data_IF_885905514079
#
_entry.id   IF_885905514079
#
_cell.length_a   1.000
_cell.length_b   1.000
_cell.length_c   1.000
_cell.angle_alpha   90.00
_cell.angle_beta   90.00
_cell.angle_gamma   90.00
#
_symmetry.space_group_name_H-M   'P 1'
#
loop_
_entity.id
_entity.type
_entity.pdbx_description
1 polymer ?
#
# COMPACT_ATOMS: atom_id res chain seq x y z
N UNK A 1 -23.19 13.52 -13.05
CA UNK A 1 -21.70 13.06 -12.25
C UNK A 1 -22.62 12.12 -10.91
N UNK A 2 -21.97 10.90 -11.00
CA UNK A 2 -22.45 10.03 -9.72
C UNK A 2 -21.27 9.86 -8.87
N UNK A 3 -20.74 11.09 -8.06
CA UNK A 3 -19.79 10.19 -7.23
C UNK A 3 -20.25 9.16 -6.34
N UNK A 4 -19.76 7.83 -5.86
CA UNK A 4 -19.99 7.20 -4.68
C UNK A 4 -18.61 7.27 -3.67
N UNK A 5 -19.84 7.33 -2.34
CA UNK A 5 -18.74 7.23 -1.24
C UNK A 5 -19.54 6.31 -0.24
N UNK A 6 -18.43 5.56 0.38
CA UNK A 6 -18.54 4.44 1.19
C UNK A 6 -17.56 5.16 2.21
N UNK A 7 -18.34 5.22 3.66
CA UNK A 7 -17.86 5.08 5.11
C UNK A 7 -17.38 3.91 5.89
N UNK A 8 -16.90 3.69 6.64
CA UNK A 8 -16.21 2.63 7.20
C UNK A 8 -15.67 2.95 8.08
N UNK A 9 -15.04 2.14 9.85
CA UNK A 9 -13.95 2.20 10.21
C UNK A 9 -12.68 1.35 10.09
N UNK A 10 -11.67 1.78 10.42
CA UNK A 10 -10.34 1.12 10.69
C UNK A 10 -10.46 0.12 11.46
N UNK A 11 -10.59 -0.86 11.01
CA UNK A 11 -11.01 -2.70 11.66
C UNK A 11 -9.44 -3.60 11.72
N UNK A 12 -8.38 -2.80 10.81
CA UNK A 12 -7.12 -3.28 11.19
C UNK A 12 -6.18 -2.90 10.32
N UNK A 13 -4.88 -2.99 11.59
CA UNK A 13 -3.53 -2.37 10.63
C UNK A 13 -2.56 -3.24 10.67
N UNK A 14 -2.27 -4.01 8.72
CA UNK A 14 -1.39 -5.03 9.19
C UNK A 14 -0.72 -5.17 8.05
N UNK A 15 0.23 -5.70 7.98
CA UNK A 15 1.46 -6.14 6.40
C UNK A 15 0.51 -6.95 5.39
N UNK A 16 0.13 -6.65 4.25
CA UNK A 16 -0.73 -7.32 3.76
C UNK A 16 0.21 -7.25 2.32
N UNK A 17 -0.20 -8.79 1.47
CA UNK A 17 0.21 -8.76 -0.02
C UNK A 17 -0.62 -7.78 -1.09
N UNK A 18 0.52 -7.10 -1.41
CA UNK A 18 0.26 -6.05 -1.99
C UNK A 18 -0.08 -6.77 -3.53
N UNK A 19 -0.95 -6.53 -4.71
CA UNK A 19 -1.10 -7.18 -6.05
C UNK A 19 0.28 -7.18 -6.85
N UNK A 20 0.24 -7.90 -8.00
CA UNK A 20 1.57 -7.89 -8.43
C UNK A 20 3.34 -7.93 -8.02
N UNK A 21 3.47 -8.36 -6.94
CA UNK A 21 4.70 -8.78 -6.29
C UNK A 21 5.36 -7.51 -5.48
N UNK A 22 4.40 -6.59 -5.33
CA UNK A 22 5.57 -5.64 -4.23
C UNK A 22 5.38 -5.79 -2.75
N UNK A 23 5.76 -7.10 -2.65
CA UNK A 23 6.11 -7.96 -0.84
C UNK A 23 4.71 -7.59 -0.40
N UNK A 24 5.04 -7.79 1.18
CA UNK A 24 4.28 -7.66 2.20
C UNK A 24 4.18 -6.16 2.65
N UNK A 25 3.67 -5.18 2.54
CA UNK A 25 3.55 -4.00 2.80
C UNK A 25 2.32 -3.09 4.04
N UNK A 26 2.81 -2.15 4.46
CA UNK A 26 1.67 -2.39 5.78
C UNK A 26 -0.02 -1.61 4.97
N UNK A 27 -0.82 -1.79 5.36
CA UNK A 27 -2.11 -1.49 4.62
C UNK A 27 -3.32 -1.90 5.92
N UNK A 28 -4.05 -0.71 5.88
CA UNK A 28 -5.45 -0.33 6.73
C UNK A 28 -6.35 -0.87 6.05
N UNK A 29 -6.87 -1.95 6.82
CA UNK A 29 -8.36 -2.97 6.57
C UNK A 29 -9.37 -1.95 7.12
N UNK A 30 -10.40 -1.91 6.27
CA UNK A 30 -11.93 -1.08 6.14
C UNK A 30 -12.63 -2.13 6.80
N UNK A 31 -13.99 -2.06 7.52
CA UNK A 31 -15.36 -2.46 7.70
C UNK A 31 -16.22 -1.86 6.71
N UNK A 32 -15.56 -1.95 5.56
CA UNK A 32 -16.51 -1.24 4.37
C UNK A 32 -16.16 -1.32 2.87
N UNK A 33 -17.28 -2.01 2.10
CA UNK A 33 -17.20 -2.40 0.81
C UNK A 33 -16.76 -1.09 -0.33
N UNK A 34 -15.42 -1.68 -0.61
CA UNK A 34 -14.89 -0.96 -1.45
C UNK A 34 -15.50 -1.81 -3.05
N UNK A 35 -15.76 -1.68 -3.59
CA UNK A 35 -16.45 -1.67 -4.92
C UNK A 35 -15.76 -1.52 -5.71
N UNK A 36 -15.76 -2.13 -7.24
CA UNK A 36 -15.15 -1.16 -8.31
C UNK A 36 -15.59 0.17 -8.74
N UNK A 37 -14.55 0.80 -9.05
CA UNK A 37 -14.99 2.41 -9.30
C UNK A 37 -14.54 3.47 -7.96
N UNK A 38 -14.56 2.76 -6.84
CA UNK A 38 -13.69 3.21 -5.35
C UNK A 38 -12.41 3.35 -5.30
N UNK A 39 -11.65 2.26 -5.91
CA UNK A 39 -9.86 1.87 -5.74
C UNK A 39 -9.75 2.81 -6.97
N UNK A 40 -8.49 3.80 -6.38
CA UNK A 40 -7.62 5.08 -6.80
C UNK A 40 -8.29 5.96 -6.05
N UNK A 41 -8.97 5.82 -5.41
CA UNK A 41 -10.02 7.57 -4.82
C UNK A 41 -9.35 7.61 -3.25
N UNK A 42 -9.53 8.86 -3.20
CA UNK A 42 -8.78 9.52 -1.30
C UNK A 42 -9.55 8.25 -0.57
N UNK A 43 -8.85 8.25 0.51
CA UNK A 43 -9.48 7.91 1.61
C UNK A 43 -9.42 9.14 2.75
N UNK A 44 -9.98 9.63 3.02
CA UNK A 44 -10.26 10.76 3.55
C UNK A 44 -11.24 10.49 4.89
N UNK A 45 -10.13 11.32 6.38
CA UNK A 45 -10.98 11.13 8.01
C UNK A 45 -10.30 13.01 8.24
N UNK A 46 -11.51 13.60 8.78
CA UNK A 46 -11.31 14.54 9.23
C UNK A 46 -10.54 15.84 7.96
N UNK A 47 -10.55 15.94 6.82
CA UNK A 47 -10.70 16.44 5.94
C UNK A 47 -9.38 16.21 5.14
N UNK A 48 -8.47 15.58 5.85
CA UNK A 48 -7.12 14.94 5.17
C UNK A 48 -7.04 13.32 4.52
N UNK A 49 -6.26 13.89 3.52
CA UNK A 49 -5.77 12.24 3.04
C UNK A 49 -5.46 11.43 3.98
N UNK A 50 -5.93 10.14 4.06
CA UNK A 50 -5.11 9.50 5.03
C UNK A 50 -4.55 7.85 4.10
N UNK A 51 -4.54 7.79 3.29
CA UNK A 51 -4.66 6.52 2.01
C UNK A 51 -4.98 6.99 0.93
N UNK A 52 -4.65 6.22 -0.05
CA UNK A 52 -5.56 5.71 -1.53
C UNK A 52 -6.48 4.07 -1.47
N UNK A 53 -7.73 4.18 -1.47
CA UNK A 53 -8.06 3.02 -1.61
C UNK A 53 -7.90 2.42 -2.43
N UNK A 54 -7.54 0.76 -2.47
CA UNK A 54 -7.48 -0.36 -2.46
C UNK A 54 -8.15 -1.48 -2.98
N UNK A 55 -8.53 -2.32 -3.99
CA UNK A 55 -9.31 -3.99 -3.84
C UNK A 55 -8.06 -4.54 -4.41
N UNK A 56 -7.78 -5.40 -2.64
CA UNK A 56 -6.92 -6.16 -2.58
C UNK A 56 -6.91 -7.96 -2.79
N UNK A 57 -7.89 -7.93 -2.74
CA UNK A 57 -8.68 -9.50 -2.58
C UNK A 57 -9.80 -9.75 -3.67
N UNK A 58 -9.74 -10.64 -4.59
CA UNK A 58 -11.04 -11.47 -4.68
C UNK A 58 -11.36 -12.38 -3.85
N UNK A 59 -12.74 -12.33 -3.79
CA UNK A 59 -13.14 -13.51 -2.75
C UNK A 59 -13.58 -12.42 -1.62
N UNK A 60 -13.61 -11.18 -0.96
CA UNK A 60 -13.65 -11.09 0.49
C UNK A 60 -14.84 -10.13 0.09
N UNK A 61 -16.50 -10.85 0.39
CA UNK A 61 -17.13 -9.61 0.40
C UNK A 61 -17.11 -8.27 1.63
N UNK A 62 -17.42 -7.57 1.82
CA UNK A 62 -17.62 -6.16 2.52
C UNK A 62 -15.77 -6.11 3.28
N UNK A 63 -15.11 -6.14 2.57
CA UNK A 63 -13.53 -6.19 3.17
C UNK A 63 -13.19 -5.07 2.33
N UNK A 64 -12.36 -3.87 2.65
CA UNK A 64 -12.02 -2.95 2.25
C UNK A 64 -10.27 -2.56 2.37
N UNK A 65 -9.62 -2.65 1.57
CA UNK A 65 -7.80 -2.05 2.24
C UNK A 65 -7.78 -0.06 1.73
N UNK A 66 -6.85 0.10 2.21
CA UNK A 66 -6.20 1.28 1.71
C UNK A 66 -5.30 1.32 1.99
N UNK A 67 -3.97 1.89 1.05
CA UNK A 67 -2.53 2.06 1.12
C UNK A 67 -2.72 2.92 1.75
N UNK A 68 -1.46 3.11 3.04
CA UNK A 68 -1.78 4.39 3.86
C UNK A 68 -0.61 5.36 3.58
N UNK A 69 -0.85 6.16 4.25
CA UNK A 69 0.05 7.43 3.68
C UNK A 69 1.81 7.36 3.71
N UNK A 70 2.03 6.56 4.83
CA UNK A 70 3.61 6.06 4.75
C UNK A 70 4.23 6.23 3.46
N UNK A 71 3.92 4.49 3.22
CA UNK A 71 3.59 3.52 1.62
C UNK A 71 3.92 4.48 0.95
N UNK A 72 2.71 5.61 0.98
CA UNK A 72 2.64 6.62 -0.46
C UNK A 72 4.15 7.42 -0.33
N UNK A 73 4.19 8.39 0.33
CA UNK A 73 5.18 9.11 0.50
C UNK A 73 6.22 8.10 0.36
N UNK A 74 6.45 7.38 0.79
CA UNK A 74 7.98 6.05 0.30
C UNK A 74 7.70 5.87 -0.93
N UNK A 75 7.10 5.87 -1.55
CA UNK A 75 6.76 5.67 -3.25
C UNK A 75 7.01 6.58 -3.84
N UNK A 76 6.77 7.43 -3.54
CA UNK A 76 6.45 9.54 -3.90
C UNK A 76 8.35 9.49 -3.70
N UNK A 77 8.85 9.42 -2.28
CA UNK A 77 10.34 10.11 -2.39
C UNK A 77 11.20 9.03 -3.46
N UNK A 78 10.89 8.01 -3.48
CA UNK A 78 11.82 6.71 -4.43
C UNK A 78 11.91 7.73 -6.12
N UNK A 79 10.18 7.68 -6.13
CA UNK A 79 9.95 8.47 -7.55
C UNK A 79 10.94 9.50 -8.01
N UNK A 80 11.13 10.38 -6.95
CA UNK A 80 11.62 11.61 -6.95
C UNK A 80 12.97 11.57 -7.06
N UNK A 81 13.51 10.69 -6.29
CA UNK A 81 15.14 10.60 -6.34
C UNK A 81 15.48 9.72 -7.24
N UNK A 82 14.82 8.71 -8.29
CA UNK A 82 15.33 7.69 -9.11
C UNK A 82 15.28 8.83 -10.57
N UNK A 83 14.54 9.63 -10.46
CA UNK A 83 13.97 10.36 -11.41
C UNK A 83 15.16 11.59 -11.29
N UNK A 84 16.01 12.09 -9.94
CA UNK A 84 16.95 12.64 -9.83
C UNK A 84 17.85 12.70 -10.46
N UNK A 85 18.44 11.45 -9.91
CA UNK A 85 19.49 10.62 -10.06
C UNK A 85 19.59 10.43 -12.47
N UNK A 86 18.16 9.81 -13.02
CA UNK A 86 18.20 9.74 -14.33
C UNK A 86 18.77 10.99 -15.04
N UNK A 87 18.56 12.05 -14.37
CA UNK A 87 18.57 13.67 -14.81
C UNK A 87 20.47 14.05 -14.72
N UNK A 88 20.67 13.54 -13.16
CA UNK A 88 22.73 13.45 -13.18
C UNK A 88 22.97 12.75 -13.99
N UNK A 89 22.61 11.40 -14.61
CA UNK A 89 23.50 10.89 -15.67
C UNK A 89 22.55 11.25 -17.02
N UNK A 90 22.13 11.97 -17.34
CA UNK A 90 21.78 13.16 -18.64
C UNK A 90 21.09 11.73 -19.31
N UNK A 91 20.14 11.27 -18.66
CA UNK A 91 19.33 10.33 -19.17
C UNK A 91 17.89 10.89 -18.78
N UNK A 92 16.40 10.63 -19.81
CA UNK A 92 15.18 10.38 -18.97
C UNK A 92 14.82 9.63 -17.89
N UNK A 93 14.23 10.09 -16.89
CA UNK A 93 13.44 9.00 -16.04
C UNK A 93 12.24 8.21 -17.36
N UNK A 94 12.67 6.82 -16.86
CA UNK A 94 11.57 5.41 -18.04
C UNK A 94 10.25 5.92 -16.81
N UNK A 95 10.11 6.54 -16.06
CA UNK A 95 8.85 5.93 -14.91
C UNK A 95 9.04 4.67 -13.98
N UNK A 96 10.02 3.73 -14.10
CA UNK A 96 10.21 2.48 -13.56
C UNK A 96 11.01 3.10 -12.23
N UNK A 97 10.49 2.45 -11.04
CA UNK A 97 10.87 2.57 -9.96
C UNK A 97 11.47 1.05 -9.19
N UNK A 98 12.20 1.21 -8.32
CA UNK A 98 13.41 0.04 -7.97
C UNK A 98 11.88 -0.66 -6.67
N UNK A 99 10.58 -0.55 -6.45
CA UNK A 99 10.25 -1.30 -5.93
C UNK A 99 10.82 -1.22 -4.10
N UNK A 100 10.36 -2.07 -3.37
CA UNK A 100 10.24 -2.24 -1.91
C UNK A 100 11.59 -3.37 -1.63
N UNK A 101 12.67 -2.56 -1.11
CA UNK A 101 13.71 -3.73 -0.57
C UNK A 101 12.86 -4.83 0.34
N UNK A 102 13.44 -5.92 0.54
CA UNK A 102 13.16 -6.80 1.46
C UNK A 102 15.03 -7.41 1.82
N UNK A 103 14.74 -8.01 2.99
CA UNK A 103 15.83 -8.42 4.18
C UNK A 103 16.79 -9.52 3.25
N UNK A 104 16.05 -9.93 2.21
CA UNK A 104 17.08 -11.66 1.92
C UNK A 104 17.18 -12.62 2.84
N UNK A 105 16.60 -12.95 3.82
CA UNK A 105 16.56 -13.81 4.93
C UNK A 105 14.87 -14.42 5.18
N UNK A 106 15.51 -15.61 5.44
CA UNK A 106 14.18 -16.31 5.98
C UNK A 106 14.08 -16.22 7.47
N UNK A 107 13.09 -16.10 8.18
CA UNK A 107 12.89 -16.03 10.02
C UNK A 107 12.35 -17.14 9.93
N UNK A 108 12.85 -17.83 11.41
CA UNK A 108 12.14 -19.29 11.91
C UNK A 108 11.97 -18.69 13.28
N UNK A 109 10.46 -18.86 13.50
CA UNK A 109 9.85 -18.29 14.74
C UNK A 109 10.52 -19.86 16.21
N UNK A 110 10.74 -19.01 17.19
CA UNK A 110 11.72 -19.96 18.64
C UNK A 110 10.56 -19.89 19.46
N UNK A 111 9.66 -19.94 19.81
CA UNK A 111 8.85 -19.48 20.57
C UNK A 111 8.93 -20.86 21.40
N UNK A 112 9.35 -21.74 20.83
CA UNK A 112 9.78 -22.85 21.91
C UNK A 112 11.00 -23.05 22.96
N UNK A 113 10.88 -23.14 23.79
CA UNK A 113 12.27 -22.60 24.71
C UNK A 113 13.37 -23.27 24.81
N UNK A 114 12.87 -24.28 24.20
CA UNK A 114 14.10 -25.72 23.73
C UNK A 114 14.62 -25.67 22.34
N UNK A 115 14.10 -24.39 21.71
CA UNK A 115 14.81 -23.70 20.44
C UNK A 115 15.07 -22.36 20.39
N UNK A 116 15.53 -21.53 21.85
CA UNK A 116 16.13 -20.83 21.74
C UNK A 116 17.44 -21.03 22.35
#
# INVERSE_FOLDING_TARGET
DNLSITSGIVSRVELTSYAHGAGELLAAQLDAAINPGNSGGPAVMRGKIVGIAFQNLPGTDNIGYVIPTPVIRRFLDDVERDAADARREGRTYDGVHGGFCGLGIKCQWTDNPAMR
#
